data_IF_831642367359
#
_entry.id   IF_831642367359
#
_cell.length_a   1.000
_cell.length_b   1.000
_cell.length_c   1.000
_cell.angle_alpha   90.00
_cell.angle_beta   90.00
_cell.angle_gamma   90.00
#
_symmetry.space_group_name_H-M   'P 1'
#
loop_
_entity.id
_entity.type
_entity.pdbx_description
1 polymer ?
#
# COMPACT_ATOMS: atom_id res chain seq x y z
N UNK A 1 24.45 20.88 16.59
CA UNK A 1 23.56 20.55 15.17
C UNK A 1 22.54 20.20 15.68
N UNK A 2 21.65 20.89 14.77
CA UNK A 2 20.18 20.10 14.55
C UNK A 2 20.16 18.28 14.09
N UNK A 3 19.28 17.52 15.15
CA UNK A 3 19.31 16.64 14.71
C UNK A 3 18.42 15.90 13.40
N UNK A 4 18.09 14.86 12.93
CA UNK A 4 17.40 14.43 12.16
C UNK A 4 15.93 15.04 12.20
N UNK A 5 15.10 14.66 13.20
CA UNK A 5 14.28 15.00 13.38
C UNK A 5 13.58 16.67 13.47
N UNK A 6 14.50 17.84 13.86
CA UNK A 6 14.79 19.10 13.73
C UNK A 6 14.76 19.38 12.83
N UNK A 7 15.57 19.00 11.54
CA UNK A 7 16.12 19.75 10.45
C UNK A 7 14.80 19.34 9.59
N UNK A 8 14.05 17.94 10.44
CA UNK A 8 12.41 17.72 8.90
C UNK A 8 11.27 18.96 9.57
N UNK A 9 11.48 19.03 11.01
CA UNK A 9 10.34 19.64 11.36
C UNK A 9 10.41 21.43 10.59
N UNK A 10 11.92 22.03 11.24
CA UNK A 10 12.14 23.37 10.49
C UNK A 10 11.54 23.29 9.10
N UNK A 11 11.21 22.31 8.51
CA UNK A 11 11.37 22.34 6.82
C UNK A 11 9.78 21.99 6.70
N UNK A 12 8.53 21.88 7.84
CA UNK A 12 7.29 21.40 7.62
C UNK A 12 6.04 22.89 7.26
N UNK A 13 6.19 23.03 5.93
CA UNK A 13 5.01 24.05 5.32
C UNK A 13 4.05 22.87 4.77
N UNK A 14 4.20 21.86 4.93
CA UNK A 14 2.88 20.89 4.61
C UNK A 14 2.62 19.80 5.20
N UNK A 15 1.29 19.60 5.89
CA UNK A 15 1.38 18.15 6.46
C UNK A 15 0.95 16.90 5.17
N UNK A 16 2.40 15.94 5.67
CA UNK A 16 2.81 15.03 4.39
C UNK A 16 1.86 13.51 5.23
N UNK A 17 1.50 12.62 4.04
CA UNK A 17 0.91 11.73 4.20
C UNK A 17 1.60 10.43 3.97
N UNK A 18 1.27 9.18 4.20
CA UNK A 18 1.86 7.70 3.43
C UNK A 18 0.57 7.37 3.40
N UNK A 19 0.65 6.65 2.48
CA UNK A 19 -1.11 5.75 1.68
C UNK A 19 -0.26 4.22 1.72
N UNK A 20 -1.15 3.25 2.67
CA UNK A 20 -0.46 2.20 2.63
C UNK A 20 -1.07 0.92 2.91
N UNK A 21 -0.96 -0.02 2.44
CA UNK A 21 -1.21 -1.69 1.58
C UNK A 21 -1.80 -1.54 3.00
N UNK A 22 -2.74 -2.28 3.31
CA UNK A 22 -3.80 -1.97 4.09
C UNK A 22 -2.81 -3.48 5.30
N UNK A 23 -2.61 -4.42 4.57
CA UNK A 23 -1.99 -5.52 5.50
C UNK A 23 -0.54 -4.98 6.20
N UNK A 24 0.18 -3.80 5.91
CA UNK A 24 0.83 -3.12 6.61
C UNK A 24 1.16 -2.85 8.19
N UNK A 25 -0.18 -2.33 7.88
CA UNK A 25 -0.59 -2.02 9.68
C UNK A 25 -1.49 -3.43 9.95
N UNK A 26 -2.37 -3.45 9.35
CA UNK A 26 -3.57 -4.15 10.12
C UNK A 26 -2.83 -5.69 9.66
N UNK A 27 -2.28 -6.78 9.74
CA UNK A 27 -2.06 -7.65 9.61
C UNK A 27 -3.17 -8.88 9.65
N UNK A 28 -4.57 -8.82 10.23
CA UNK A 28 -5.81 -9.03 10.09
C UNK A 28 -6.34 -9.51 8.43
N UNK A 29 -6.13 -8.65 7.71
CA UNK A 29 -6.47 -8.47 6.26
C UNK A 29 -4.95 -9.38 5.19
N UNK A 30 -4.07 -9.72 6.01
CA UNK A 30 -3.23 -10.13 5.40
C UNK A 30 -3.36 -11.55 4.95
N UNK A 31 -3.95 -12.29 4.12
CA UNK A 31 -3.79 -13.99 3.99
C UNK A 31 -2.79 -14.77 5.29
N UNK A 32 -3.40 -15.66 5.55
CA UNK A 32 -3.31 -16.50 6.77
C UNK A 32 -3.67 -18.14 6.36
N UNK A 33 -2.27 -18.67 6.26
CA UNK A 33 -2.33 -20.36 5.75
C UNK A 33 -3.03 -21.04 7.50
N UNK A 34 -3.85 -21.62 6.96
CA UNK A 34 -4.06 -22.56 8.27
C UNK A 34 -2.66 -23.22 8.86
N UNK A 35 -2.65 -23.28 10.20
CA UNK A 35 -1.45 -24.17 11.01
C UNK A 35 -0.14 -23.38 10.99
N UNK A 36 0.21 -21.81 10.39
CA UNK A 36 1.01 -21.35 10.88
C UNK A 36 0.88 -20.54 12.27
N UNK A 37 1.77 -20.42 12.70
CA UNK A 37 2.32 -19.93 14.07
C UNK A 37 1.79 -18.19 13.70
N UNK A 38 0.97 -17.53 14.88
CA UNK A 38 0.44 -16.40 14.58
C UNK A 38 2.25 -15.27 14.47
N UNK A 39 3.14 -15.83 15.34
CA UNK A 39 4.32 -15.08 15.34
C UNK A 39 5.04 -14.88 14.36
N UNK A 40 4.78 -15.98 13.29
CA UNK A 40 5.28 -16.02 12.07
C UNK A 40 4.42 -14.70 10.86
N UNK A 41 3.92 -14.28 11.50
CA UNK A 41 3.07 -13.69 10.65
C UNK A 41 3.88 -11.92 10.99
N UNK A 42 4.63 -12.08 11.92
CA UNK A 42 5.45 -10.73 12.99
C UNK A 42 4.56 -9.59 12.43
N UNK A 43 5.11 -9.16 11.02
CA UNK A 43 5.22 -7.95 10.31
C UNK A 43 5.47 -6.91 11.21
N UNK A 44 5.71 -5.25 10.30
CA UNK A 44 5.83 -4.45 10.84
C UNK A 44 5.76 -3.24 11.28
N UNK A 45 4.01 -3.22 11.83
CA UNK A 45 3.31 -2.48 11.95
C UNK A 45 3.64 -1.79 12.95
N UNK A 46 4.53 -1.97 14.36
CA UNK A 46 5.13 -1.32 15.06
C UNK A 46 5.93 -0.18 15.12
N UNK A 47 7.35 -1.07 14.12
CA UNK A 47 8.28 -0.52 13.32
C UNK A 47 8.08 1.17 12.71
N UNK A 48 7.18 0.87 12.02
CA UNK A 48 6.67 1.25 11.11
C UNK A 48 5.62 2.21 11.28
N UNK A 49 4.95 2.26 12.64
CA UNK A 49 4.33 2.95 13.55
C UNK A 49 5.06 4.25 14.26
N UNK A 50 6.54 3.49 14.94
CA UNK A 50 7.53 4.57 15.31
C UNK A 50 7.79 5.40 14.75
N UNK A 51 8.36 5.23 13.32
CA UNK A 51 9.06 5.91 12.20
C UNK A 51 8.42 6.93 12.15
N UNK A 52 6.83 6.56 11.53
CA UNK A 52 5.72 7.24 11.41
C UNK A 52 5.30 8.84 12.51
N UNK A 53 5.68 8.27 13.50
CA UNK A 53 5.48 9.01 14.74
C UNK A 53 6.33 9.97 14.83
N UNK A 54 7.66 9.22 14.78
CA UNK A 54 8.99 10.27 14.79
C UNK A 54 8.97 11.46 13.80
N UNK A 55 8.52 10.70 12.46
CA UNK A 55 8.84 11.81 11.55
C UNK A 55 7.25 12.48 11.28
N UNK A 56 6.58 12.69 12.01
CA UNK A 56 5.07 13.33 12.11
C UNK A 56 4.06 13.07 10.76
N UNK A 57 4.67 11.63 10.26
CA UNK A 57 3.92 11.54 8.77
C UNK A 57 2.01 11.08 9.15
N UNK A 58 1.34 11.38 8.17
CA UNK A 58 -0.18 11.01 8.45
C UNK A 58 -0.07 10.08 8.01
N UNK A 59 -1.00 8.74 8.36
CA UNK A 59 -1.37 7.59 7.42
C UNK A 59 -2.54 7.41 6.89
N UNK A 60 -3.08 6.86 5.63
CA UNK A 60 -4.13 6.41 5.27
C UNK A 60 -3.61 4.93 4.83
N UNK A 61 -5.23 3.93 5.52
CA UNK A 61 -4.83 2.40 4.87
C UNK A 61 -5.84 2.63 3.55
N UNK A 62 -5.17 1.74 2.45
CA UNK A 62 -5.78 1.37 1.95
C UNK A 62 -6.63 0.28 1.88
N UNK A 63 -8.02 -0.14 1.20
CA UNK A 63 -8.56 -1.01 1.03
C UNK A 63 -8.06 -2.65 1.07
N UNK A 64 -8.25 -3.59 1.25
CA UNK A 64 -7.51 -4.59 0.91
C UNK A 64 -8.46 -5.38 -0.01
N UNK A 65 -8.41 -5.75 -1.73
CA UNK A 65 -9.30 -6.03 -2.59
C UNK A 65 -9.48 -7.30 -2.27
N UNK A 66 -8.75 -8.27 -1.80
CA UNK A 66 -8.69 -9.70 -1.39
C UNK A 66 -9.47 -10.06 -0.41
N UNK A 67 -9.09 -9.22 0.81
CA UNK A 67 -10.09 -9.34 2.60
C UNK A 67 -11.15 -9.12 2.09
N UNK A 68 -11.64 -7.45 1.60
CA UNK A 68 -12.71 -7.17 1.40
C UNK A 68 -13.65 -8.03 0.13
N UNK A 69 -13.07 -9.15 -0.33
CA UNK A 69 -13.94 -9.75 -1.46
C UNK A 69 -14.21 -11.05 -0.93
N UNK A 70 -13.45 -11.59 -0.54
CA UNK A 70 -13.07 -13.12 0.38
C UNK A 70 -13.00 -13.53 1.71
N UNK A 71 -12.83 -12.23 2.30
CA UNK A 71 -12.35 -12.17 3.89
C UNK A 71 -11.31 -13.21 4.25
N UNK A 72 -11.54 -13.48 5.61
CA UNK A 72 -10.28 -14.75 5.80
C UNK A 72 -10.91 -15.48 6.86
N UNK A 73 -10.46 -17.02 6.84
CA UNK A 73 -9.39 -17.29 5.67
C UNK A 73 -9.56 -17.14 4.16
N UNK A 74 -8.86 -17.17 3.26
CA UNK A 74 -9.08 -17.35 1.88
C UNK A 74 -8.07 -18.09 1.33
N UNK A 75 -8.68 -18.79 0.04
CA UNK A 75 -7.75 -19.64 -0.35
C UNK A 75 -6.27 -18.33 -1.12
N UNK A 76 -5.02 -18.92 -0.88
CA UNK A 76 -3.67 -18.20 -2.09
C UNK A 76 -4.08 -18.13 -3.37
N UNK A 77 -3.91 -17.09 -4.31
CA UNK A 77 -4.41 -16.97 -5.16
C UNK A 77 -3.55 -16.10 -5.94
N UNK A 78 -3.06 -16.43 -7.32
CA UNK A 78 -2.31 -15.58 -8.28
C UNK A 78 -3.28 -14.37 -9.30
N UNK A 79 -2.81 -13.33 -9.45
CA UNK A 79 -3.36 -12.20 -10.19
C UNK A 79 -4.29 -13.05 -11.09
N UNK A 80 -3.90 -13.85 -12.18
CA UNK A 80 -4.89 -14.68 -13.11
C UNK A 80 -6.18 -15.31 -12.48
N UNK A 81 -5.88 -16.02 -11.53
CA UNK A 81 -6.84 -16.50 -10.47
C UNK A 81 -7.53 -15.70 -9.89
N UNK A 82 -7.46 -14.46 -9.60
CA UNK A 82 -8.37 -13.84 -8.88
C UNK A 82 -9.16 -12.86 -10.32
N UNK A 83 -8.33 -12.39 -11.22
CA UNK A 83 -8.94 -12.11 -12.75
C UNK A 83 -10.34 -13.32 -13.11
N UNK A 84 -10.40 -13.93 -12.95
CA UNK A 84 -10.86 -15.18 -12.96
C UNK A 84 -12.09 -15.17 -12.34
N UNK A 85 -12.11 -14.94 -10.97
CA UNK A 85 -13.08 -14.42 -10.52
C UNK A 85 -14.49 -13.58 -10.36
N UNK A 86 -15.72 -14.07 -10.67
CA UNK A 86 -16.56 -13.01 -11.31
C UNK A 86 -16.53 -11.91 -10.12
N UNK A 87 -16.75 -10.63 -11.05
CA UNK A 87 -17.05 -9.01 -10.40
C UNK A 87 -15.77 -9.09 -9.49
N UNK A 88 -14.43 -9.68 -9.70
CA UNK A 88 -13.34 -9.76 -8.37
C UNK A 88 -12.41 -7.82 -9.32
N UNK A 89 -12.88 -7.94 -10.85
CA UNK A 89 -12.00 -6.59 -11.27
C UNK A 89 -12.84 -5.40 -11.10
N UNK A 90 -14.02 -6.22 -11.15
CA UNK A 90 -15.40 -4.55 -10.98
C UNK A 90 -15.06 -4.40 -9.54
N UNK A 91 -14.77 -5.15 -8.23
CA UNK A 91 -15.12 -4.50 -7.19
C UNK A 91 -13.54 -3.72 -6.37
N UNK A 92 -12.27 -4.36 -7.22
CA UNK A 92 -10.83 -3.87 -6.99
C UNK A 92 -11.34 -2.00 -7.66
N UNK A 93 -11.89 -2.21 -9.49
CA UNK A 93 -11.74 -1.01 -9.75
C UNK A 93 -12.76 0.12 -8.92
N UNK A 94 -13.95 -0.46 -8.54
CA UNK A 94 -14.60 0.19 -7.58
C UNK A 94 -13.75 0.86 -6.19
N UNK A 95 -13.32 -0.03 -5.68
CA UNK A 95 -12.28 0.56 -4.33
C UNK A 95 -11.17 1.45 -4.79
N UNK A 96 -10.44 1.76 -6.46
CA UNK A 96 -9.58 2.55 -6.94
C UNK A 96 -10.15 3.61 -7.19
N UNK A 97 -11.44 3.48 -7.77
CA UNK A 97 -12.68 5.18 -7.77
C UNK A 97 -12.83 5.58 -6.72
N UNK A 98 -13.20 5.13 -5.59
CA UNK A 98 -13.41 5.16 -4.03
C UNK A 98 -12.65 5.91 -3.45
N UNK A 99 -10.89 5.35 -3.52
CA UNK A 99 -9.81 5.39 -2.87
C UNK A 99 -9.07 6.82 -3.94
N UNK A 100 -9.00 6.98 -4.86
CA UNK A 100 -8.54 8.00 -5.46
C UNK A 100 -9.62 9.76 -5.55
N UNK A 101 -10.90 9.52 -5.12
CA UNK A 101 -11.85 10.45 -4.80
C UNK A 101 -11.29 11.31 -3.82
N UNK A 102 -11.01 10.31 -2.91
CA UNK A 102 -10.90 10.23 -1.37
C UNK A 102 -9.62 10.77 -1.23
N UNK A 103 -8.18 10.38 -2.03
CA UNK A 103 -7.56 10.87 -1.52
C UNK A 103 -7.16 12.70 -2.29
N UNK A 104 -7.75 12.81 -3.70
CA UNK A 104 -8.20 13.78 -4.22
C UNK A 104 -8.36 14.81 -3.34
N UNK A 105 -9.67 14.47 -2.55
CA UNK A 105 -10.41 15.32 -1.34
C UNK A 105 -9.77 15.59 0.00
N UNK A 106 -8.94 14.76 0.12
CA UNK A 106 -7.42 15.22 1.16
C UNK A 106 -6.48 16.32 0.74
N UNK A 107 -5.99 16.25 -0.28
CA UNK A 107 -5.44 17.24 -1.00
C UNK A 107 -6.63 18.79 -1.04
N UNK A 108 -6.90 18.68 -2.19
CA UNK A 108 -7.78 20.03 -2.57
C UNK A 108 -8.80 20.46 -1.29
N UNK A 109 -9.05 19.63 -0.19
CA UNK A 109 -9.81 20.18 0.84
C UNK A 109 -9.04 20.87 1.75
N UNK A 110 -7.36 20.86 2.13
CA UNK A 110 -6.37 20.81 2.84
C UNK A 110 -6.06 22.24 2.20
N UNK A 111 -5.97 23.62 3.13
CA UNK A 111 -5.45 24.86 2.45
C UNK A 111 -4.56 25.51 3.28
N UNK A 112 -4.89 25.63 4.59
CA UNK A 112 -3.86 25.85 5.71
C UNK A 112 -3.89 24.74 6.52
N UNK A 113 -2.74 24.24 7.23
CA UNK A 113 -1.83 24.19 6.29
C UNK A 113 -2.54 23.38 4.95
N UNK A 114 -1.86 23.30 3.73
CA UNK A 114 -1.81 22.15 2.69
C UNK A 114 -1.46 20.51 3.03
N UNK A 115 -1.75 19.95 2.21
CA UNK A 115 -1.12 18.08 2.31
C UNK A 115 -0.84 17.98 1.35
N UNK A 116 0.25 16.62 1.25
CA UNK A 116 0.86 16.21 0.33
C UNK A 116 0.85 14.59 0.79
N UNK A 117 0.35 13.90 -0.54
CA UNK A 117 0.87 12.57 -0.13
C UNK A 117 1.96 12.32 -0.62
N UNK A 118 3.10 11.13 0.05
CA UNK A 118 4.05 11.47 -0.11
C UNK A 118 4.38 10.29 -1.51
N UNK A 119 3.52 8.89 -1.12
CA UNK A 119 3.50 7.48 -2.13
C UNK A 119 2.38 6.81 -1.53
N UNK A 120 1.98 5.78 -2.32
CA UNK A 120 1.56 4.97 -2.49
C UNK A 120 2.22 4.01 -2.07
N UNK A 121 2.15 2.75 -0.99
CA UNK A 121 3.18 1.73 -0.75
C UNK A 121 2.11 0.75 -0.40
N UNK A 122 2.42 -0.25 -1.89
CA UNK A 122 2.48 -1.61 -2.27
C UNK A 122 3.03 -2.52 -1.50
N UNK A 123 2.66 -3.95 -1.84
CA UNK A 123 3.64 -4.96 -1.47
C UNK A 123 3.91 -5.71 -2.20
N UNK A 124 5.28 -6.28 -2.60
CA UNK A 124 5.55 -6.94 -3.80
C UNK A 124 5.08 -8.42 -3.41
N UNK A 125 4.71 -8.70 -5.16
CA UNK A 125 4.50 -9.98 -4.92
C UNK A 125 2.86 -10.24 -4.54
N UNK A 126 2.45 -9.37 -4.36
CA UNK A 126 1.29 -9.25 -4.36
C UNK A 126 -0.04 -9.62 -5.70
N UNK A 127 -0.85 -9.94 -5.46
CA UNK A 127 -1.61 -10.50 -6.42
C UNK A 127 -2.43 -9.03 -6.82
N UNK A 128 -2.78 -8.57 -5.94
CA UNK A 128 -3.49 -6.76 -6.07
C UNK A 128 -2.65 -5.70 -5.69
N UNK A 129 -1.69 -6.18 -4.66
CA UNK A 129 -0.84 -4.55 -3.98
C UNK A 129 0.46 -4.39 -4.63
N UNK A 130 0.96 -5.96 -5.23
CA UNK A 130 1.91 -5.45 -6.16
C UNK A 130 2.71 -4.44 -7.09
N UNK A 131 3.64 -3.60 -6.75
CA UNK A 131 3.81 -2.58 -7.70
C UNK A 131 4.94 -2.62 -8.22
N UNK A 132 5.76 -3.44 -8.30
CA UNK A 132 6.68 -3.64 -9.70
C UNK A 132 7.11 -5.35 -10.24
N UNK A 133 6.31 -6.09 -8.91
CA UNK A 133 6.05 -7.67 -9.43
C UNK A 133 4.82 -8.17 -8.95
N UNK A 134 4.08 -8.98 -9.36
CA UNK A 134 3.18 -9.79 -9.12
C UNK A 134 3.35 -11.43 -9.29
N UNK A 135 2.36 -12.01 -8.84
CA UNK A 135 1.97 -13.67 -9.12
C UNK A 135 0.99 -13.90 -10.01
N UNK A 136 1.23 -14.95 -11.16
CA UNK A 136 0.45 -15.26 -12.08
C UNK A 136 0.87 -16.77 -12.21
N UNK A 137 -0.43 -17.35 -13.35
CA UNK A 137 0.10 -18.61 -13.65
C UNK A 137 -1.05 -19.54 -12.49
N UNK A 138 -1.48 -20.93 -12.71
CA UNK A 138 -2.47 -21.48 -12.05
C UNK A 138 -1.06 -22.97 -11.79
N UNK A 139 -1.80 -23.28 -10.91
CA UNK A 139 -1.16 -24.92 -10.31
C UNK A 139 0.30 -24.77 -10.43
N UNK A 140 1.02 -26.05 -10.76
CA UNK A 140 2.58 -25.85 -11.02
C UNK A 140 2.88 -24.79 -11.84
N UNK A 141 2.58 -24.15 -12.59
CA UNK A 141 2.79 -22.83 -13.18
C UNK A 141 3.18 -21.32 -12.80
N UNK A 142 2.61 -21.57 -11.77
CA UNK A 142 2.57 -20.44 -10.86
C UNK A 142 4.37 -19.42 -10.76
N UNK A 143 4.01 -18.35 -10.36
CA UNK A 143 5.44 -17.79 -10.99
C UNK A 143 5.66 -16.02 -10.64
N UNK A 144 6.37 -15.43 -10.16
CA UNK A 144 6.46 -13.83 -10.40
C UNK A 144 6.71 -13.53 -11.68
N UNK A 145 6.03 -12.23 -11.69
CA UNK A 145 6.38 -11.14 -13.10
C UNK A 145 6.52 -9.85 -12.93
N UNK A 146 7.48 -9.14 -13.73
CA UNK A 146 7.81 -8.11 -13.44
C UNK A 146 6.26 -6.96 -14.28
N UNK A 147 4.63 -7.34 -13.08
CA UNK A 147 3.61 -6.87 -13.82
C UNK A 147 3.01 -6.26 -12.25
N UNK A 148 2.02 -4.99 -12.39
CA UNK A 148 1.21 -4.66 -11.33
C UNK A 148 0.16 -5.31 -11.14
N UNK A 149 0.04 -5.52 -9.29
CA UNK A 149 -0.95 -6.43 -8.97
C UNK A 149 -2.31 -5.13 -9.50
N UNK A 150 -3.39 -5.99 -10.15
CA UNK A 150 -4.68 -5.87 -10.30
C UNK A 150 -5.20 -4.48 -9.72
N UNK A 151 -4.75 -4.00 -8.56
CA UNK A 151 -5.67 -2.85 -7.70
C UNK A 151 -4.60 -1.71 -8.04
N UNK A 152 -3.06 -1.75 -7.40
CA UNK A 152 -2.66 -0.99 -8.02
C UNK A 152 -2.41 -0.63 -9.73
N UNK A 153 -2.93 -1.25 -10.36
CA UNK A 153 -2.87 -1.29 -11.95
C UNK A 153 -4.08 -0.02 -12.40
N UNK A 154 -5.39 -0.41 -11.59
CA UNK A 154 -6.47 0.56 -11.27
C UNK A 154 -6.44 1.54 -10.69
N UNK A 155 -5.42 1.46 -9.66
CA UNK A 155 -5.64 2.91 -8.24
C UNK A 155 -4.80 3.70 -9.25
N UNK A 156 -3.87 3.39 -9.91
CA UNK A 156 -2.98 4.17 -10.45
C UNK A 156 -3.47 5.49 -12.18
N UNK A 157 -4.57 4.14 -12.50
CA UNK A 157 -4.98 4.85 -13.59
C UNK A 157 -6.49 5.67 -13.52
N UNK A 158 -6.92 5.38 -12.05
CA UNK A 158 -8.40 6.49 -11.32
C UNK A 158 -7.29 7.59 -10.89
N UNK A 159 -6.19 7.67 -10.59
CA UNK A 159 -5.23 9.05 -9.90
C UNK A 159 -5.25 9.46 -11.40
N UNK A 160 -4.24 9.00 -12.19
CA UNK A 160 -4.40 9.93 -13.66
C UNK A 160 -5.51 10.65 -14.03
N UNK A 161 -7.10 9.84 -14.24
CA UNK A 161 -8.00 10.29 -14.76
C UNK A 161 -8.16 11.74 -13.65
N UNK A 162 -7.69 11.91 -12.54
CA UNK A 162 -8.41 12.61 -11.60
C UNK A 162 -6.93 14.04 -11.79
N UNK A 163 -6.30 13.41 -11.90
CA UNK A 163 -4.73 14.87 -12.24
C UNK A 163 -3.59 14.66 -11.17
N UNK A 164 -4.37 13.57 -10.67
CA UNK A 164 -3.50 13.28 -9.10
C UNK A 164 -1.95 12.19 -9.74
N UNK A 165 -1.01 12.39 -9.85
CA UNK A 165 0.49 12.03 -9.71
C UNK A 165 1.27 11.87 -8.32
N UNK A 166 0.95 10.43 -8.11
CA UNK A 166 1.11 10.06 -6.93
C UNK A 166 2.40 9.04 -6.95
N UNK A 167 3.18 9.04 -6.36
CA UNK A 167 4.21 7.65 -6.61
C UNK A 167 4.51 6.32 -5.56
N UNK A 168 4.32 5.40 -7.18
CA UNK A 168 4.19 4.32 -6.23
C UNK A 168 5.17 3.53 -5.72
N UNK A 169 5.62 2.39 -4.56
CA UNK A 169 6.45 2.28 -3.70
C UNK A 169 6.40 0.77 -3.27
N UNK A 170 7.05 -0.23 -3.96
CA UNK A 170 6.84 -1.86 -3.90
C UNK A 170 7.85 -1.89 -1.96
N UNK A 171 6.91 -2.62 -1.05
CA UNK A 171 8.28 -2.99 -0.23
C UNK A 171 7.56 -4.47 -0.41
N UNK A 172 9.00 -5.37 0.07
CA UNK A 172 8.87 -6.54 0.29
C UNK A 172 8.41 -6.69 2.08
N UNK A 173 7.61 -7.37 2.39
CA UNK A 173 7.16 -7.46 4.33
C UNK A 173 8.07 -8.49 4.72
N UNK A 174 9.08 -8.97 3.87
CA UNK A 174 10.01 -9.81 4.10
C UNK A 174 10.94 -9.26 4.71
N UNK A 175 11.58 -8.47 4.53
CA UNK A 175 12.38 -7.21 4.09
C UNK A 175 12.25 -5.57 4.67
N UNK A 176 12.00 -5.26 6.01
CA UNK A 176 11.16 -4.39 6.48
C UNK A 176 11.93 -3.17 6.36
N UNK A 177 13.37 -2.93 6.53
CA UNK A 177 14.22 -2.04 6.32
C UNK A 177 14.09 -1.29 5.54
N UNK A 178 13.58 -1.89 4.04
CA UNK A 178 13.68 -1.01 2.87
C UNK A 178 12.82 -0.22 3.22
N UNK A 179 11.91 -0.10 3.61
CA UNK A 179 10.33 0.89 3.62
C UNK A 179 10.91 2.16 4.60
N UNK A 180 11.91 1.73 5.64
CA UNK A 180 12.84 3.09 6.82
C UNK A 180 13.67 3.12 5.47
N UNK A 181 14.13 3.36 4.96
CA UNK A 181 15.19 3.95 3.87
C UNK A 181 14.32 4.12 2.28
N UNK A 182 13.42 3.78 1.99
CA UNK A 182 12.57 4.49 1.50
C UNK A 182 11.78 5.65 1.74
N UNK A 183 11.24 5.71 2.83
CA UNK A 183 10.99 6.97 3.77
C UNK A 183 11.86 8.11 3.71
N UNK A 184 12.86 7.68 4.04
CA UNK A 184 13.93 8.57 4.21
C UNK A 184 14.17 9.08 2.96
N UNK A 185 14.62 8.33 1.95
CA UNK A 185 14.71 9.09 0.18
C UNK A 185 13.61 9.71 0.07
N UNK A 186 12.18 9.61 0.62
CA UNK A 186 11.18 10.45 -0.06
C UNK A 186 10.58 12.02 1.12
N UNK A 187 11.32 12.06 1.91
CA UNK A 187 11.33 13.12 3.23
C UNK A 187 12.74 14.30 2.85
N UNK A 188 13.84 13.88 2.14
CA UNK A 188 14.95 15.06 1.86
C UNK A 188 15.06 15.19 0.39
#
# INVERSE_FOLDING_TARGET
MLNKKEKYEAKLEELQILVLSHCILNRATRWWQKGKPLGDNRGLNLQILSLLSELKIGVIQLPCPEFTFCGNPRPPRTRDEYLSLPRFQQHCKRLADETSKYLKSIIENAREPSVKILAIVGVERSPTCGVKCTSTGRGVNKRYVEEKGIFIELLGESLRKRGLEIPFIGVDLDKPEELVGLIDELIN
#
